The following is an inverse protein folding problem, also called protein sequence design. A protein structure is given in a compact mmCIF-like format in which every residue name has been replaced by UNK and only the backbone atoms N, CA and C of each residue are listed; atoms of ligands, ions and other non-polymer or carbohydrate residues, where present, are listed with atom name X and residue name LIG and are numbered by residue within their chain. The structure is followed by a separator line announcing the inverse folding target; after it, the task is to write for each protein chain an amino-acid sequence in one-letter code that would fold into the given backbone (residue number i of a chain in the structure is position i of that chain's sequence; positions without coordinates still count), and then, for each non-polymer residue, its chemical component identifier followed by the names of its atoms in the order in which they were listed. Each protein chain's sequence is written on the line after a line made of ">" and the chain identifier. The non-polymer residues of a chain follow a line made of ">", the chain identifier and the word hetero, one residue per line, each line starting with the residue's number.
data_IF_626542277490
#
_entry.id   IF_626542277490
#
_cell.length_a   1.000
_cell.length_b   1.000
_cell.length_c   1.000
_cell.angle_alpha   90.00
_cell.angle_beta   90.00
_cell.angle_gamma   90.00
#
_symmetry.space_group_name_H-M   'P 1'
#
loop_
_entity.id
_entity.type
_entity.pdbx_description
1 polymer ?
#
# COMPACT_ATOMS: atom_id res chain seq x y z
N UNK A 1 -4.98 -5.06 -26.07
CA UNK A 1 -6.04 -4.43 -25.01
C UNK A 1 -5.80 -4.55 -23.10
N UNK A 2 -5.51 -5.94 -23.04
CA UNK A 2 -5.30 -6.20 -21.77
C UNK A 2 -4.36 -5.44 -20.83
N UNK A 3 -2.83 -5.20 -21.81
CA UNK A 3 -1.68 -4.27 -20.79
C UNK A 3 -2.20 -2.87 -20.60
N UNK A 4 -2.83 -2.66 -21.40
CA UNK A 4 -3.44 -1.17 -21.20
C UNK A 4 -4.20 -0.63 -19.74
N UNK A 5 -5.25 -1.93 -19.81
CA UNK A 5 -6.15 -2.24 -18.64
C UNK A 5 -5.09 -2.92 -16.86
N UNK A 6 -3.81 -3.25 -17.23
CA UNK A 6 -2.79 -3.43 -16.57
C UNK A 6 -1.87 -2.41 -15.49
N UNK A 7 -1.50 -1.60 -17.01
CA UNK A 7 -1.10 -0.25 -16.54
C UNK A 7 -2.00 0.89 -15.91
N UNK A 8 -3.00 0.90 -16.30
CA UNK A 8 -4.08 1.99 -15.52
C UNK A 8 -4.69 1.22 -14.28
N UNK A 9 -4.71 -0.10 -13.90
CA UNK A 9 -4.86 -0.51 -12.83
C UNK A 9 -3.61 -0.24 -11.83
N UNK A 10 -2.42 -0.43 -11.99
CA UNK A 10 -1.51 -0.09 -11.58
C UNK A 10 -1.11 1.82 -11.23
N UNK A 11 -1.52 2.65 -12.01
CA UNK A 11 -1.00 3.69 -11.66
C UNK A 11 -2.33 4.21 -10.88
N UNK A 12 -3.82 3.72 -10.50
CA UNK A 12 -4.61 3.72 -10.06
C UNK A 12 -4.20 3.47 -8.35
N UNK A 13 -3.75 2.18 -8.45
CA UNK A 13 -3.26 2.08 -6.97
C UNK A 13 -2.02 2.90 -6.58
N UNK A 14 -1.23 3.18 -7.57
CA UNK A 14 -0.11 3.54 -7.19
C UNK A 14 -0.20 5.14 -6.67
N UNK A 15 -1.11 5.58 -6.90
CA UNK A 15 -2.39 6.90 -6.74
C UNK A 15 -2.72 6.63 -5.40
N UNK A 16 -3.29 5.68 -5.13
CA UNK A 16 -4.13 5.55 -3.99
C UNK A 16 -2.97 5.08 -3.02
N UNK A 17 -1.94 4.61 -3.11
CA UNK A 17 -0.85 4.06 -1.93
C UNK A 17 -0.43 5.79 -1.85
N UNK A 18 -0.26 6.85 -2.66
CA UNK A 18 0.18 7.71 -2.41
C UNK A 18 -0.38 9.17 -1.61
N UNK A 19 -2.20 8.80 -1.38
CA UNK A 19 -2.82 9.35 -0.74
C UNK A 19 -2.28 9.77 0.63
N UNK A 20 -2.82 11.16 1.27
CA UNK A 20 -2.47 11.86 2.34
C UNK A 20 -3.02 10.41 3.31
N UNK A 21 -4.49 10.05 3.19
CA UNK A 21 -4.94 8.99 4.45
C UNK A 21 -4.14 8.09 4.68
N UNK A 22 -2.98 7.27 3.64
CA UNK A 22 -2.59 6.07 3.49
C UNK A 22 -1.01 6.32 3.76
N UNK A 23 -0.35 7.88 3.49
CA UNK A 23 0.65 7.54 3.69
C UNK A 23 1.05 8.83 5.13
N UNK A 24 0.18 9.46 6.07
CA UNK A 24 0.44 10.13 7.19
C UNK A 24 -0.10 9.20 7.77
N UNK A 25 0.77 8.85 8.96
CA UNK A 25 0.68 8.11 10.46
C UNK A 25 -1.00 8.46 10.84
N UNK A 26 -1.14 9.93 11.51
CA UNK A 26 -2.50 10.37 11.77
C UNK A 26 -3.56 10.34 11.05
N UNK A 27 -4.01 10.19 10.18
CA UNK A 27 -4.81 10.34 9.27
C UNK A 27 -5.11 8.54 8.94
N UNK A 28 -4.33 7.90 9.04
CA UNK A 28 -4.38 6.36 8.63
C UNK A 28 -4.93 5.90 10.07
N UNK A 29 -4.58 6.31 11.62
CA UNK A 29 -4.99 6.13 13.07
C UNK A 29 -6.26 5.84 12.85
N UNK A 30 -7.18 7.28 12.46
CA UNK A 30 -8.13 8.20 12.41
C UNK A 30 -9.06 6.98 11.53
N UNK A 31 -8.15 7.09 10.24
CA UNK A 31 -9.33 5.80 9.56
C UNK A 31 -9.59 4.40 10.35
N UNK A 32 -8.63 3.80 10.29
CA UNK A 32 -8.73 2.51 11.53
C UNK A 32 -9.67 2.33 12.89
N UNK A 33 -9.43 3.36 13.21
CA UNK A 33 -10.07 4.12 14.52
C UNK A 33 -11.27 4.04 14.08
N UNK A 34 -12.20 4.62 12.85
CA UNK A 34 -13.03 4.85 12.32
C UNK A 34 -14.08 3.28 11.79
N UNK A 35 -13.25 2.55 11.32
CA UNK A 35 -12.88 1.07 10.37
C UNK A 35 -13.83 -0.04 12.09
N UNK A 36 -12.74 -0.10 12.80
CA UNK A 36 -12.60 -0.94 13.92
C UNK A 36 -14.13 -0.21 14.87
N UNK A 37 -14.49 1.09 14.63
CA UNK A 37 -15.69 1.47 15.32
C UNK A 37 -17.05 0.77 14.25
N UNK A 38 -16.88 1.23 13.56
CA UNK A 38 -18.27 1.08 12.49
C UNK A 38 -18.29 -0.68 12.47
N UNK A 39 -17.01 -1.93 12.74
CA UNK A 39 -17.24 -3.19 12.54
C UNK A 39 -17.71 -3.73 13.94
N UNK A 40 -17.18 -3.32 15.08
CA UNK A 40 -17.07 -3.38 16.41
C UNK A 40 -18.99 -3.15 17.08
N UNK A 41 -19.60 -1.95 16.12
CA UNK A 41 -20.95 -2.17 16.51
C UNK A 41 -21.64 -3.29 16.30
N UNK A 42 -21.48 -4.16 15.76
CA UNK A 42 -21.92 -5.26 15.71
C UNK A 42 -21.27 -6.42 16.57
N UNK A 43 -20.04 -6.62 17.15
CA UNK A 43 -19.64 -7.23 18.76
C UNK A 43 -19.41 -6.79 19.75
N UNK A 44 -19.92 -7.38 20.65
CA UNK A 44 -20.01 -6.99 22.30
C UNK A 44 -19.10 -6.00 22.57
N UNK A 45 -17.57 -6.51 22.22
CA UNK A 45 -16.77 -5.78 22.92
C UNK A 45 -16.38 -4.24 22.48
N UNK A 46 -16.03 -3.49 23.57
CA UNK A 46 -15.58 -2.04 23.25
C UNK A 46 -14.34 -1.60 22.55
N UNK A 47 -14.13 -0.61 21.97
CA UNK A 47 -13.21 -0.19 21.36
C UNK A 47 -11.74 -0.05 22.77
N UNK A 48 -10.98 -0.63 21.79
CA UNK A 48 -9.87 -1.12 22.52
C UNK A 48 -8.63 -0.03 21.94
N UNK A 49 -7.62 0.70 22.96
CA UNK A 49 -6.19 1.40 22.31
C UNK A 49 -5.64 0.97 21.83
N UNK A 50 -5.26 -0.39 22.74
CA UNK A 50 -3.84 -1.60 22.27
C UNK A 50 -4.37 -2.04 20.91
N UNK A 51 -5.41 -2.19 20.32
CA UNK A 51 -6.03 -2.98 19.30
C UNK A 51 -5.64 -1.83 17.85
N UNK A 52 -6.51 -0.71 18.33
CA UNK A 52 -5.91 0.40 17.28
C UNK A 52 -4.58 0.93 17.29
N UNK A 53 -3.52 0.93 18.13
CA UNK A 53 -2.12 0.91 17.75
C UNK A 53 -1.67 0.05 17.12
N UNK A 54 -1.94 -1.49 17.71
CA UNK A 54 -1.61 -2.94 16.82
C UNK A 54 -2.38 -2.77 15.01
N UNK A 55 -2.94 -2.46 15.12
CA UNK A 55 -4.10 -2.04 13.39
C UNK A 55 -3.05 -1.33 12.43
N UNK A 56 -2.75 -0.24 13.26
CA UNK A 56 -2.01 1.51 12.69
C UNK A 56 -0.92 0.71 11.95
N UNK A 57 0.09 -0.15 13.32
CA UNK A 57 1.59 -0.50 12.89
C UNK A 57 1.55 -1.55 11.90
N UNK A 58 0.67 -2.65 11.74
CA UNK A 58 0.26 -3.65 10.86
C UNK A 58 0.12 -3.35 9.83
N UNK A 59 -1.07 -2.27 9.34
CA UNK A 59 -1.70 -1.71 8.34
C UNK A 59 -0.32 -0.73 7.80
N UNK A 60 0.08 -0.33 8.48
CA UNK A 60 1.37 0.96 7.97
C UNK A 60 2.42 0.25 7.32
N UNK A 61 2.97 -0.98 7.64
CA UNK A 61 3.92 -2.18 7.56
C UNK A 61 3.45 -2.48 6.10
N UNK A 62 2.37 -2.74 5.81
CA UNK A 62 1.72 -3.48 4.74
C UNK A 62 1.54 -2.69 3.25
N UNK A 63 1.19 -1.50 3.98
CA UNK A 63 1.36 0.20 2.57
C UNK A 63 2.74 0.43 2.38
N UNK A 64 4.03 0.33 3.26
CA UNK A 64 4.88 0.24 2.80
C UNK A 64 5.76 -0.84 1.89
N UNK A 65 5.18 -2.08 2.28
CA UNK A 65 5.71 -3.03 1.34
C UNK A 65 4.89 -2.72 -0.02
N UNK A 66 3.20 -2.72 0.05
CA UNK A 66 3.08 -2.06 -1.28
C UNK A 66 3.96 -1.15 -2.08
N UNK A 67 4.35 0.18 -1.42
CA UNK A 67 4.80 0.72 -2.11
C UNK A 67 5.97 0.56 -2.76
N UNK A 68 6.80 -0.41 -1.68
CA UNK A 68 8.22 -0.87 -2.04
C UNK A 68 7.80 -1.36 -3.39
N UNK A 69 6.97 -2.06 -3.69
CA UNK A 69 6.95 -3.15 -4.62
C UNK A 69 6.08 -2.04 -6.06
N UNK A 70 5.84 -0.92 -6.13
CA UNK A 70 5.32 0.08 -6.79
C UNK A 70 6.38 0.59 -7.64
N UNK A 71 7.96 0.47 -7.88
CA UNK A 71 8.90 1.17 -8.10
C UNK A 71 8.50 1.00 -9.90
N UNK A 72 8.42 2.27 -10.63
CA UNK A 72 7.91 2.94 -11.53
C UNK A 72 9.17 1.49 -12.90
N UNK A 73 8.82 0.37 -13.76
CA UNK A 73 9.33 0.13 -14.54
C UNK A 73 10.54 0.91 -15.52
N UNK A 74 10.39 2.23 -15.58
CA UNK A 74 11.17 2.94 -16.51
C UNK A 74 12.07 3.51 -15.52
N UNK A 75 12.52 3.56 -14.01
CA UNK A 75 13.36 3.26 -13.26
C UNK A 75 14.28 2.20 -13.58
N UNK A 76 14.20 1.22 -13.81
CA UNK A 76 14.53 -0.02 -13.83
C UNK A 76 14.93 -0.39 -15.34
N UNK A 77 14.08 0.46 -16.08
CA UNK A 77 14.78 0.31 -17.44
C UNK A 77 16.41 1.61 -17.36
N UNK A 78 16.28 2.26 -16.74
CA UNK A 78 18.02 3.27 -16.62
C UNK A 78 18.55 2.31 -15.65
N UNK A 79 18.46 1.72 -14.93
CA UNK A 79 19.44 0.20 -14.32
C UNK A 79 19.39 -0.56 -15.36
N UNK A 80 18.83 -1.91 -16.14
CA UNK A 80 19.00 -2.65 -16.78
C UNK A 80 19.87 -2.14 -18.06
N UNK A 81 20.19 -0.67 -18.77
CA UNK A 81 20.88 -0.58 -19.74
C UNK A 81 22.13 -0.95 -19.13
N UNK A 82 22.69 -1.09 -17.84
CA UNK A 82 23.95 -1.87 -17.97
C UNK A 82 24.55 -3.22 -17.32
N UNK A 83 23.56 -3.94 -17.81
CA UNK A 83 23.72 -5.01 -17.21
C UNK A 83 23.30 -6.39 -18.81
N UNK A 84 22.71 -5.61 -19.96
CA UNK A 84 23.49 -6.51 -21.32
C UNK A 84 24.34 -7.85 -21.42
N UNK A 85 24.64 -8.22 -20.09
CA UNK A 85 25.93 -9.21 -20.44
C UNK A 85 24.91 -10.48 -21.10
N UNK A 86 24.75 -10.68 -21.91
CA UNK A 86 25.10 -12.21 -22.68
C UNK A 86 24.59 -13.44 -21.78
N UNK A 87 23.90 -13.89 -21.61
CA UNK A 87 23.11 -15.05 -20.98
C UNK A 87 23.20 -16.28 -22.68
N UNK A 88 24.38 -16.75 -22.61
CA UNK A 88 24.08 -17.46 -24.18
C UNK A 88 23.47 -18.81 -23.30
N UNK A 89 22.82 -19.28 -23.75
CA UNK A 89 22.17 -20.78 -23.59
C UNK A 89 22.99 -21.81 -24.68
#
# INVERSE_FOLDING_TARGET
>A
MEKQKISIYRERLDKTLASAELTNEETLEILIKNQILQTSQHEKDGFSENVLKKRTAEVSNFLNMLRSASVNDLELSKTREASHGEWKV
#
